data_IF_551354624738
#
_entry.id   IF_551354624738
#
_cell.length_a   1.000
_cell.length_b   1.000
_cell.length_c   1.000
_cell.angle_alpha   90.00
_cell.angle_beta   90.00
_cell.angle_gamma   90.00
#
_symmetry.space_group_name_H-M   'P 1'
#
loop_
_entity.id
_entity.type
_entity.pdbx_description
1 polymer ?
#
# COMPACT_ATOMS: atom_id res chain seq x y z
N UNK A 1 6.76 19.68 -15.21
CA UNK A 1 6.80 18.91 -13.82
C UNK A 1 8.39 19.03 -13.67
N UNK A 2 9.08 19.49 -12.16
CA UNK A 2 10.22 18.96 -12.39
C UNK A 2 10.34 17.97 -11.49
N UNK A 3 11.56 17.32 -11.74
CA UNK A 3 12.37 15.98 -11.12
C UNK A 3 12.31 15.79 -9.62
N UNK A 4 11.82 14.51 -9.51
CA UNK A 4 11.53 14.09 -7.78
C UNK A 4 11.93 12.76 -7.79
N UNK A 5 12.60 13.34 -6.72
CA UNK A 5 13.66 11.86 -6.27
C UNK A 5 13.25 11.07 -4.60
N UNK A 6 13.37 10.02 -4.43
CA UNK A 6 13.35 9.68 -3.39
C UNK A 6 14.56 9.31 -2.66
N UNK A 7 14.43 10.07 -1.76
CA UNK A 7 15.57 9.80 -1.10
C UNK A 7 16.04 9.09 -0.02
N UNK A 8 15.30 8.61 1.18
CA UNK A 8 15.35 7.54 1.92
C UNK A 8 14.15 7.06 2.33
N UNK A 9 13.76 6.09 3.22
CA UNK A 9 12.76 5.47 3.65
C UNK A 9 13.21 4.68 5.20
N UNK A 10 12.22 4.70 5.38
CA UNK A 10 12.24 3.62 6.57
C UNK A 10 10.67 2.78 7.31
N UNK A 11 11.11 1.42 7.71
CA UNK A 11 9.85 0.59 8.40
C UNK A 11 9.78 -0.13 9.75
N UNK A 12 8.90 0.36 10.15
CA UNK A 12 8.78 -0.49 11.54
C UNK A 12 8.94 -1.53 10.88
N UNK A 13 9.28 -2.33 11.97
CA UNK A 13 8.67 -4.52 11.97
C UNK A 13 7.20 -4.45 11.93
N UNK A 14 6.59 -4.96 11.23
CA UNK A 14 5.86 -5.50 10.78
C UNK A 14 5.17 -6.87 11.44
N UNK A 15 4.14 -6.49 12.93
CA UNK A 15 3.84 -7.71 13.72
C UNK A 15 2.54 -7.80 13.26
N UNK A 16 1.81 -8.85 14.75
CA UNK A 16 0.85 -9.61 14.97
C UNK A 16 -0.25 -8.34 15.20
N UNK A 17 0.51 -7.31 16.58
CA UNK A 17 0.54 -6.30 17.42
C UNK A 17 1.54 -5.65 18.38
N UNK A 18 1.42 -4.50 18.36
CA UNK A 18 2.26 -3.85 18.51
C UNK A 18 1.19 -2.94 20.58
N UNK A 19 1.67 -3.43 20.85
CA UNK A 19 0.81 -2.86 22.30
C UNK A 19 1.16 -2.53 23.39
N UNK A 20 2.75 -2.26 22.69
CA UNK A 20 3.73 -1.67 23.51
C UNK A 20 3.78 0.06 23.17
N UNK A 21 3.30 0.38 22.03
CA UNK A 21 2.84 1.76 21.01
C UNK A 21 1.95 2.00 20.57
N UNK A 22 1.58 3.07 20.65
CA UNK A 22 0.29 3.96 19.90
C UNK A 22 0.66 4.34 18.50
N UNK A 23 0.14 4.76 17.64
CA UNK A 23 0.07 4.92 16.20
C UNK A 23 1.45 6.09 15.98
N UNK A 24 1.49 7.05 17.39
CA UNK A 24 2.43 8.37 16.64
C UNK A 24 3.84 7.52 17.04
N UNK A 25 3.93 7.19 18.30
CA UNK A 25 5.58 6.49 18.10
C UNK A 25 6.04 5.54 17.19
N UNK A 26 4.83 4.51 16.45
CA UNK A 26 4.99 4.07 15.33
C UNK A 26 5.57 4.55 14.16
N UNK A 27 5.02 5.42 13.55
CA UNK A 27 5.27 6.61 13.02
C UNK A 27 6.55 6.92 13.10
N UNK A 28 6.49 7.27 14.24
CA UNK A 28 8.26 8.45 14.40
C UNK A 28 9.35 6.85 14.61
N UNK A 29 9.44 5.78 14.87
CA UNK A 29 10.04 4.95 14.37
C UNK A 29 10.59 4.61 13.22
N UNK A 30 9.55 4.64 12.13
CA UNK A 30 9.66 4.76 10.95
C UNK A 30 10.33 5.95 10.20
N UNK A 31 10.06 6.95 10.49
CA UNK A 31 10.69 8.13 10.01
C UNK A 31 12.12 8.52 10.68
N UNK A 32 12.48 7.88 12.08
CA UNK A 32 13.68 7.91 12.38
C UNK A 32 14.87 6.97 11.79
N UNK A 33 14.44 5.86 11.26
CA UNK A 33 15.38 5.10 10.12
C UNK A 33 14.82 6.07 8.88
N UNK A 34 13.79 6.44 8.52
CA UNK A 34 14.66 7.23 7.19
C UNK A 34 15.42 8.52 7.21
N UNK A 35 15.56 8.79 8.78
CA UNK A 35 15.78 10.43 9.15
C UNK A 35 17.80 10.13 9.43
N UNK A 36 17.79 8.65 9.60
CA UNK A 36 19.46 8.02 10.19
C UNK A 36 19.74 7.60 8.82
N UNK A 37 19.11 7.06 8.00
CA UNK A 37 19.47 6.62 6.84
C UNK A 37 19.96 8.18 5.77
N UNK A 38 19.62 9.31 6.13
CA UNK A 38 20.28 10.27 5.92
C UNK A 38 21.52 11.12 6.44
N UNK A 39 21.35 10.37 7.68
CA UNK A 39 22.66 10.64 9.06
C UNK A 39 22.10 12.22 9.09
N UNK A 40 20.82 12.33 9.23
CA UNK A 40 19.82 13.91 9.39
C UNK A 40 19.56 13.63 10.93
N UNK A 41 20.07 14.22 11.93
CA UNK A 41 19.47 14.11 13.34
C UNK A 41 17.74 14.62 13.27
N UNK A 42 17.20 14.06 14.22
CA UNK A 42 15.58 14.46 14.71
C UNK A 42 15.12 16.01 14.43
N UNK A 43 16.12 16.35 15.36
CA UNK A 43 15.68 17.70 15.18
C UNK A 43 15.89 19.05 14.57
N UNK A 44 16.87 18.07 13.18
CA UNK A 44 16.97 19.24 12.13
C UNK A 44 16.43 18.63 11.00
N UNK A 45 15.12 17.92 11.21
CA UNK A 45 14.19 17.77 10.28
C UNK A 45 13.46 19.00 9.93
N UNK A 46 12.81 19.16 11.34
CA UNK A 46 11.66 20.53 10.65
C UNK A 46 12.46 21.24 9.95
N UNK A 47 13.53 22.06 9.89
CA UNK A 47 14.50 22.75 9.61
C UNK A 47 14.16 22.35 7.98
N UNK A 48 14.11 21.14 7.38
CA UNK A 48 14.39 20.18 6.18
C UNK A 48 13.29 20.21 5.17
N UNK A 49 12.20 19.46 6.14
CA UNK A 49 10.89 19.58 5.38
C UNK A 49 10.32 20.68 5.43
N UNK A 50 9.55 20.46 4.61
CA UNK A 50 8.32 21.57 3.66
C UNK A 50 7.16 21.08 4.45
N UNK A 51 6.46 19.97 3.95
CA UNK A 51 5.47 19.44 4.76
C UNK A 51 5.29 17.79 4.48
N UNK A 52 3.94 17.43 5.14
CA UNK A 52 3.69 15.47 4.72
C UNK A 52 2.57 15.45 4.43
N UNK A 53 2.88 14.28 3.69
CA UNK A 53 1.09 13.30 3.09
C UNK A 53 1.27 12.43 4.34
N UNK A 54 -0.22 12.21 5.11
CA UNK A 54 -0.11 11.43 5.61
C UNK A 54 -1.10 10.49 5.01
N UNK A 55 -0.84 8.93 4.86
CA UNK A 55 -1.79 7.79 5.21
C UNK A 55 -2.46 6.59 6.03
N UNK A 56 -3.41 6.53 5.85
CA UNK A 56 -3.73 5.03 6.77
C UNK A 56 -5.60 4.99 6.52
N UNK A 57 -5.55 3.76 6.26
CA UNK A 57 -7.08 3.21 5.71
C UNK A 57 -7.89 3.83 6.95
N UNK A 58 -8.63 3.88 7.77
CA UNK A 58 -9.29 4.27 8.48
C UNK A 58 -9.42 4.86 9.95
N UNK A 59 -9.88 5.73 10.52
CA UNK A 59 -10.71 5.81 11.33
C UNK A 59 -10.96 5.01 12.73
N UNK A 60 -11.53 3.84 11.78
CA UNK A 60 -12.17 2.78 12.48
C UNK A 60 -11.02 2.23 13.75
N UNK A 61 -9.68 1.52 13.16
CA UNK A 61 -8.90 1.02 13.95
C UNK A 61 -7.72 1.41 14.99
N UNK A 62 -7.86 2.80 14.84
CA UNK A 62 -7.69 3.98 15.69
C UNK A 62 -8.18 4.31 16.38
N UNK A 63 -9.92 4.08 16.21
CA UNK A 63 -10.59 5.23 16.88
C UNK A 63 -10.63 6.51 17.13
N UNK A 64 -9.56 7.02 16.37
CA UNK A 64 -9.09 8.16 16.37
C UNK A 64 -9.34 9.57 15.44
N UNK A 65 -10.34 10.30 15.53
CA UNK A 65 -10.23 11.02 14.16
C UNK A 65 -8.47 12.09 13.80
N UNK A 66 -8.25 12.35 12.88
CA UNK A 66 -7.07 13.53 12.50
C UNK A 66 -5.87 12.76 12.97
N UNK A 67 -6.02 11.11 12.79
CA UNK A 67 -4.37 10.48 13.25
C UNK A 67 -3.45 11.20 12.04
N UNK A 68 -3.92 11.13 11.31
CA UNK A 68 -2.46 12.01 10.12
C UNK A 68 -1.81 13.26 11.09
N UNK A 69 -2.78 14.38 11.46
CA UNK A 69 -2.30 15.87 12.31
C UNK A 69 -1.42 15.02 13.47
N UNK A 70 -2.12 14.27 14.29
CA UNK A 70 -1.73 13.93 15.57
C UNK A 70 -0.32 13.51 15.82
N UNK A 71 -0.14 12.59 14.67
CA UNK A 71 1.39 12.11 13.98
C UNK A 71 2.40 13.00 13.62
N UNK A 72 1.64 13.47 12.53
CA UNK A 72 2.45 14.73 12.19
C UNK A 72 3.05 15.78 13.41
N UNK A 73 2.09 16.18 14.90
CA UNK A 73 2.46 17.04 15.88
C UNK A 73 3.87 15.83 16.44
N UNK A 74 3.28 14.62 16.48
CA UNK A 74 4.42 13.92 17.23
C UNK A 74 6.01 14.07 16.54
N UNK A 75 5.84 14.14 15.25
CA UNK A 75 6.60 14.42 14.67
C UNK A 75 7.85 15.60 14.22
N UNK A 76 7.31 16.55 15.28
CA UNK A 76 7.85 17.83 15.71
C UNK A 76 7.68 18.70 14.21
N UNK A 77 6.68 18.28 13.13
CA UNK A 77 6.61 19.21 12.04
C UNK A 77 5.56 19.72 12.07
N UNK A 78 4.76 19.84 13.15
CA UNK A 78 3.90 21.57 12.62
C UNK A 78 4.41 22.60 13.53
N UNK A 79 4.19 23.62 12.76
CA UNK A 79 2.49 24.23 11.83
C UNK A 79 2.66 24.37 10.56
N UNK A 80 3.53 22.97 9.72
CA UNK A 80 4.01 22.76 8.16
C UNK A 80 2.52 22.26 8.01
N UNK A 81 2.21 22.35 6.59
CA UNK A 81 1.30 21.43 6.27
C UNK A 81 1.23 20.27 5.96
N UNK A 82 0.22 19.65 6.01
CA UNK A 82 -0.24 18.29 6.13
C UNK A 82 -1.53 17.91 5.84
N UNK A 83 -1.93 16.72 5.15
CA UNK A 83 -3.10 16.24 4.76
C UNK A 83 -3.04 15.02 4.47
N UNK A 84 -4.45 14.23 4.64
CA UNK A 84 -4.31 12.66 4.72
C UNK A 84 -5.04 12.08 3.27
N UNK A 85 -4.46 11.22 2.84
CA UNK A 85 -5.12 10.68 1.67
C UNK A 85 -5.35 8.86 1.97
N UNK A 86 -6.83 8.33 1.46
CA UNK A 86 -7.57 7.47 1.40
C UNK A 86 -7.68 6.98 0.09
N UNK A 87 -7.64 5.53 0.24
CA UNK A 87 -8.23 5.25 -1.37
C UNK A 87 -7.96 3.22 -1.18
N UNK A 88 -8.66 2.93 -0.34
CA UNK A 88 -8.84 1.67 0.13
C UNK A 88 -7.35 0.63 0.55
N UNK A 89 -7.24 0.04 -0.08
CA UNK A 89 -6.04 -1.03 -0.46
C UNK A 89 -4.67 -0.47 -1.28
N UNK A 90 -5.31 0.89 -1.76
CA UNK A 90 -4.13 1.25 -2.39
C UNK A 90 -3.31 2.81 -1.69
N UNK A 91 -4.11 2.61 -0.85
CA UNK A 91 -3.98 4.55 0.57
C UNK A 91 -2.04 4.51 0.36
N UNK A 92 -1.39 3.97 0.84
CA UNK A 92 -0.19 4.36 0.61
C UNK A 92 0.47 4.40 -0.77
N UNK A 93 0.39 3.69 -1.65
CA UNK A 93 0.79 4.30 -2.69
C UNK A 93 0.28 5.34 -3.59
N UNK A 94 -1.14 6.21 -3.23
CA UNK A 94 -1.37 7.47 -3.02
C UNK A 94 -1.53 8.06 -2.87
N UNK A 95 -0.58 7.95 -1.03
CA UNK A 95 0.19 9.22 -0.47
C UNK A 95 1.70 9.39 -1.11
N UNK A 96 2.12 7.95 -1.15
CA UNK A 96 3.50 8.10 -2.20
C UNK A 96 3.08 9.11 -3.20
N UNK A 97 2.23 9.17 -4.10
CA UNK A 97 2.01 9.88 -5.32
C UNK A 97 1.27 11.49 -4.93
N UNK A 98 0.69 11.48 -4.10
CA UNK A 98 0.66 13.04 -3.48
C UNK A 98 2.00 13.83 -2.93
N UNK A 99 2.65 13.20 -2.05
CA UNK A 99 3.98 13.45 -1.79
C UNK A 99 4.53 14.10 -3.49
N UNK A 100 4.69 12.99 -4.02
CA UNK A 100 5.41 13.44 -5.15
C UNK A 100 4.77 14.56 -6.13
N UNK A 101 3.58 14.64 -6.34
CA UNK A 101 3.08 15.92 -6.31
C UNK A 101 3.21 17.01 -5.65
N UNK A 102 3.44 17.27 -5.00
CA UNK A 102 3.57 18.14 -3.70
C UNK A 102 4.92 18.55 -4.01
N UNK A 103 6.05 17.87 -4.56
CA UNK A 103 7.46 17.96 -4.76
C UNK A 103 7.58 18.33 -6.63
N UNK A 104 7.02 17.53 -7.55
CA UNK A 104 6.56 17.57 -8.85
C UNK A 104 6.27 19.18 -9.06
N UNK A 105 5.21 19.72 -8.50
CA UNK A 105 4.52 21.02 -8.23
C UNK A 105 5.28 21.79 -8.30
N UNK A 106 6.47 22.02 -7.24
CA UNK A 106 7.26 22.92 -7.12
C UNK A 106 6.35 23.39 -5.75
N UNK A 107 5.55 23.16 -4.67
CA UNK A 107 5.03 23.65 -3.89
C UNK A 107 5.74 23.00 -2.39
N UNK A 108 6.72 22.33 -2.23
CA UNK A 108 7.53 21.77 -1.09
C UNK A 108 8.50 21.27 -2.05
N UNK A 109 9.83 21.35 -1.38
CA UNK A 109 11.17 21.01 -2.15
C UNK A 109 11.06 19.50 -1.42
N UNK A 110 10.89 19.71 -0.05
CA UNK A 110 11.00 18.24 0.30
C UNK A 110 9.78 17.67 1.28
N UNK A 111 9.30 16.21 1.22
CA UNK A 111 7.87 15.88 1.53
C UNK A 111 7.90 14.87 2.14
N UNK A 112 7.68 14.55 2.82
CA UNK A 112 7.70 13.19 3.63
C UNK A 112 6.03 12.66 3.47
N UNK A 113 6.74 11.23 2.77
CA UNK A 113 4.75 10.53 2.81
C UNK A 113 4.94 9.21 4.08
N UNK A 114 4.15 9.48 4.87
CA UNK A 114 4.01 8.12 5.30
C UNK A 114 2.76 7.73 6.25
N UNK A 115 2.55 6.38 6.27
CA UNK A 115 1.90 5.47 6.65
C UNK A 115 1.56 4.49 7.50
N UNK A 116 0.45 4.12 8.56
CA UNK A 116 0.49 3.52 9.33
C UNK A 116 -0.61 2.59 9.57
N UNK A 117 -0.86 1.36 9.94
CA UNK A 117 -2.02 0.74 10.32
C UNK A 117 -1.68 0.02 11.94
N UNK A 118 -2.53 0.17 12.91
CA UNK A 118 -2.90 -0.99 13.56
C UNK A 118 -4.20 -1.89 14.46
N UNK A 119 -4.28 -2.55 13.53
CA UNK A 119 -5.30 -3.15 12.90
C UNK A 119 -5.46 -4.51 14.47
N UNK A 120 -4.23 -4.38 14.95
CA UNK A 120 -4.18 -5.45 16.22
C UNK A 120 -5.70 -4.66 17.52
N UNK A 121 -6.23 -3.28 17.17
CA UNK A 121 -7.15 -2.89 18.50
C UNK A 121 -8.40 -3.57 18.08
N UNK A 122 -8.27 -4.77 17.00
CA UNK A 122 -9.80 -5.45 17.31
C UNK A 122 -9.53 -6.54 16.52
N UNK A 123 -10.45 -7.62 17.23
CA UNK A 123 -10.49 -8.74 16.55
C UNK A 123 -10.36 -8.96 15.25
N UNK A 124 -9.97 -10.08 14.92
CA UNK A 124 -9.87 -10.35 13.17
C UNK A 124 -11.47 -10.53 12.21
N UNK A 125 -12.68 -10.99 13.27
CA UNK A 125 -14.00 -10.24 12.42
C UNK A 125 -14.25 -8.78 12.50
N UNK A 126 -14.28 -8.26 13.56
CA UNK A 126 -14.08 -6.70 13.25
C UNK A 126 -13.29 -6.09 12.09
N UNK A 127 -11.96 -6.40 12.29
CA UNK A 127 -11.47 -6.06 11.46
C UNK A 127 -11.88 -6.35 10.40
N UNK A 128 -12.21 -7.41 9.55
CA UNK A 128 -12.80 -7.80 8.57
C UNK A 128 -13.79 -6.72 8.27
N UNK A 129 -14.98 -6.89 8.92
CA UNK A 129 -16.10 -5.91 8.91
C UNK A 129 -15.28 -4.22 8.68
N UNK A 130 -14.33 -4.08 9.49
CA UNK A 130 -14.31 -2.62 8.81
C UNK A 130 -13.58 -2.48 7.82
N UNK A 131 -12.81 -3.30 7.38
CA UNK A 131 -12.15 -3.51 5.65
C UNK A 131 -13.21 -3.49 4.57
N UNK A 132 -14.16 -4.22 5.32
CA UNK A 132 -15.64 -4.56 3.90
C UNK A 132 -16.50 -3.02 4.02
N UNK A 133 -16.46 -2.03 4.41
CA UNK A 133 -16.22 -0.65 4.26
C UNK A 133 -16.15 -0.23 3.00
N UNK A 134 -14.60 -0.89 2.98
CA UNK A 134 -14.34 -0.26 1.38
C UNK A 134 -15.02 -0.82 0.17
N UNK A 135 -16.13 -1.64 0.38
CA UNK A 135 -16.95 -2.00 -0.82
C UNK A 135 -18.51 -0.79 -0.70
N UNK A 136 -19.06 -1.36 -1.43
CA UNK A 136 -20.82 -0.62 -1.47
C UNK A 136 -21.53 -1.27 0.04
N UNK A 137 -21.76 -0.39 0.67
CA UNK A 137 -22.29 -0.60 1.92
C UNK A 137 -23.64 -0.86 1.45
N UNK A 138 -24.54 -0.44 0.34
CA UNK A 138 -25.50 -0.24 -0.08
C UNK A 138 -26.53 -1.70 -0.37
N UNK A 139 -25.33 -1.86 -1.00
CA UNK A 139 -25.47 -2.88 -1.77
C UNK A 139 -24.64 -4.50 -2.15
N UNK A 140 -23.26 -4.57 -1.81
CA UNK A 140 -22.39 -5.17 -1.84
C UNK A 140 -22.58 -6.11 -0.28
N UNK A 141 -22.08 -5.21 0.46
CA UNK A 141 -21.89 -5.76 1.98
C UNK A 141 -23.05 -6.28 2.39
N UNK A 142 -24.24 -5.74 2.59
CA UNK A 142 -25.45 -6.59 3.08
C UNK A 142 -26.02 -7.71 2.39
N UNK A 143 -25.21 -8.36 1.43
CA UNK A 143 -25.41 -9.53 1.02
C UNK A 143 -24.06 -10.22 1.70
N UNK A 144 -23.28 -9.97 2.28
CA UNK A 144 -22.28 -10.26 2.54
C UNK A 144 -21.41 -10.35 1.95
N UNK A 145 -20.87 -9.45 1.08
CA UNK A 145 -19.38 -9.09 0.59
C UNK A 145 -18.47 -9.07 1.63
N UNK A 146 -17.17 -9.78 1.30
CA UNK A 146 -16.13 -9.51 1.88
C UNK A 146 -15.15 -9.87 1.31
N UNK A 147 -14.38 -8.89 1.58
CA UNK A 147 -12.89 -8.67 0.44
C UNK A 147 -12.18 -10.08 -0.02
N UNK A 148 -11.81 -10.90 0.74
CA UNK A 148 -11.47 -12.50 0.48
C UNK A 148 -12.29 -13.10 -0.70
N UNK A 149 -13.74 -13.31 -0.52
CA UNK A 149 -14.88 -13.77 -1.04
C UNK A 149 -14.79 -13.06 -2.82
N UNK A 150 -14.98 -11.67 -2.49
CA UNK A 150 -14.56 -11.01 -3.63
C UNK A 150 -13.58 -11.48 -4.86
N UNK A 151 -12.64 -11.99 -4.15
CA UNK A 151 -11.11 -11.76 -4.96
C UNK A 151 -11.41 -13.40 -5.04
N UNK A 152 -12.19 -14.55 -3.85
CA UNK A 152 -11.95 -16.02 -4.67
C UNK A 152 -12.95 -15.97 -5.84
N UNK A 153 -14.49 -15.31 -6.23
CA UNK A 153 -15.17 -14.97 -7.32
C UNK A 153 -14.25 -14.60 -8.17
N UNK A 154 -13.23 -13.34 -8.33
CA UNK A 154 -12.24 -13.32 -9.30
C UNK A 154 -11.51 -14.43 -9.97
N UNK A 155 -10.90 -14.74 -8.63
CA UNK A 155 -9.64 -16.20 -8.93
C UNK A 155 -10.50 -17.56 -9.66
N UNK A 156 -12.22 -17.16 -9.30
CA UNK A 156 -12.27 -18.46 -10.00
C UNK A 156 -13.13 -18.04 -11.14
N UNK A 157 -13.33 -16.90 -11.98
CA UNK A 157 -13.41 -17.10 -13.04
C UNK A 157 -12.31 -16.86 -13.99
N UNK A 158 -10.98 -16.50 -13.13
CA UNK A 158 -9.82 -16.38 -14.03
C UNK A 158 -9.06 -17.82 -14.09
N UNK A 159 -9.69 -18.59 -13.15
CA UNK A 159 -9.50 -20.54 -13.59
C UNK A 159 -10.23 -20.83 -14.72
N UNK A 160 -11.95 -20.24 -15.09
CA UNK A 160 -12.59 -20.75 -15.69
C UNK A 160 -11.99 -20.28 -17.22
N UNK A 161 -11.69 -19.03 -17.07
CA UNK A 161 -11.25 -18.48 -18.36
C UNK A 161 -9.88 -19.20 -19.11
N UNK A 162 -8.63 -18.98 -17.97
CA UNK A 162 -7.68 -19.45 -18.24
C UNK A 162 -7.44 -20.72 -18.32
N UNK A 163 -7.66 -21.15 -17.53
CA UNK A 163 -7.54 -23.00 -16.89
C UNK A 163 -6.27 -23.09 -15.64
N UNK A 164 -6.29 -21.77 -15.34
CA UNK A 164 -5.26 -21.28 -13.81
C UNK A 164 -5.33 -22.35 -12.75
N UNK A 165 -4.73 -23.08 -12.26
CA UNK A 165 -4.67 -23.99 -11.40
C UNK A 165 -4.92 -23.54 -9.97
N UNK A 166 -4.76 -24.17 -9.18
CA UNK A 166 -5.10 -24.39 -7.48
C UNK A 166 -3.53 -24.07 -6.77
N UNK A 167 -2.96 -24.92 -7.95
CA UNK A 167 -1.35 -24.97 -7.59
C UNK A 167 -0.66 -24.19 -8.06
N UNK A 168 -1.20 -23.46 -9.04
CA UNK A 168 -0.33 -22.33 -9.85
C UNK A 168 -0.46 -21.19 -9.09
N UNK A 169 -1.70 -21.12 -8.66
CA UNK A 169 -1.70 -19.99 -7.33
C UNK A 169 -1.17 -20.29 -5.88
N UNK A 170 -1.34 -21.59 -5.02
CA UNK A 170 -0.67 -21.63 -4.05
C UNK A 170 1.43 -21.36 -4.35
N UNK A 171 1.73 -21.61 -5.91
CA UNK A 171 3.10 -21.01 -6.17
C UNK A 171 3.18 -19.99 -5.80
N UNK A 172 2.14 -18.56 -5.97
CA UNK A 172 2.61 -17.59 -5.66
C UNK A 172 2.68 -17.11 -4.23
N UNK A 173 1.61 -17.86 -3.21
CA UNK A 173 2.06 -17.86 -2.11
C UNK A 173 3.78 -18.26 -1.78
N UNK A 174 3.78 -19.40 -1.60
CA UNK A 174 4.87 -19.98 -1.69
C UNK A 174 6.07 -18.97 -2.17
N UNK A 175 6.12 -18.66 -2.66
CA UNK A 175 7.54 -17.78 -3.62
C UNK A 175 6.92 -16.47 -2.47
N UNK A 176 6.11 -15.74 -2.28
CA UNK A 176 6.50 -14.74 -2.05
C UNK A 176 6.22 -14.79 0.08
N UNK A 177 5.71 -16.32 0.47
CA UNK A 177 6.43 -16.88 1.84
C UNK A 177 8.19 -17.02 1.55
N UNK A 178 8.62 -17.50 0.62
CA UNK A 178 10.06 -18.02 0.95
C UNK A 178 11.36 -17.09 0.67
N UNK A 179 10.08 -15.63 0.23
CA UNK A 179 11.08 -14.49 0.10
C UNK A 179 11.39 -13.41 0.92
N UNK A 180 9.77 -13.87 1.75
CA UNK A 180 9.51 -12.61 3.38
C UNK A 180 10.54 -13.31 4.43
N UNK A 181 10.45 -14.64 4.31
CA UNK A 181 11.52 -15.67 5.08
C UNK A 181 12.94 -14.49 5.34
N UNK A 182 13.80 -13.91 4.28
CA UNK A 182 14.93 -13.32 4.50
C UNK A 182 14.77 -11.52 4.64
N UNK A 183 12.85 -11.38 4.67
CA UNK A 183 12.73 -9.56 5.01
C UNK A 183 12.71 -9.89 6.27
N UNK A 184 13.95 -9.05 7.46
CA UNK A 184 13.51 -8.74 8.82
C UNK A 184 12.76 -8.23 9.58
N UNK A 185 11.72 -7.83 8.14
CA UNK A 185 10.57 -6.43 9.34
C UNK A 185 9.28 -7.21 8.67
N UNK A 186 9.45 -8.13 7.52
CA UNK A 186 8.23 -9.06 7.53
C UNK A 186 7.64 -9.52 9.07
N UNK A 187 6.13 -9.75 9.16
CA UNK A 187 5.31 -10.74 10.33
C UNK A 187 5.73 -11.92 10.15
N UNK A 188 5.05 -12.36 8.98
CA UNK A 188 5.77 -14.19 8.81
C UNK A 188 6.65 -14.43 8.12
N UNK A 189 7.62 -15.05 8.36
CA UNK A 189 9.14 -15.76 8.05
C UNK A 189 8.89 -16.89 8.16
N UNK A 190 8.34 -17.87 7.14
CA UNK A 190 8.01 -19.69 7.19
C UNK A 190 8.26 -19.72 6.14
N UNK A 191 9.38 -20.95 5.25
CA UNK A 191 9.21 -21.29 4.07
C UNK A 191 8.18 -21.89 4.30
N UNK A 192 7.76 -22.40 2.70
CA UNK A 192 6.29 -22.89 2.25
C UNK A 192 6.60 -23.65 1.55
N UNK A 193 6.04 -24.99 0.80
CA UNK A 193 5.99 -25.79 0.16
C UNK A 193 4.36 -25.60 -0.48
N UNK A 194 4.10 -25.92 -1.64
CA UNK A 194 2.62 -25.93 -2.04
C UNK A 194 1.69 -27.16 -1.56
N UNK A 195 1.99 -27.86 -0.76
CA UNK A 195 1.16 -28.76 0.10
C UNK A 195 0.69 -28.19 0.93
N UNK A 196 1.87 -27.42 1.57
CA UNK A 196 1.74 -26.85 2.83
C UNK A 196 0.23 -25.64 2.68
N UNK A 197 0.91 -24.86 1.27
CA UNK A 197 -0.64 -24.07 1.55
C UNK A 197 -1.74 -25.01 1.10
N UNK A 198 -1.83 -25.86 0.33
CA UNK A 198 -3.17 -26.65 0.12
C UNK A 198 -4.02 -27.14 1.59
N UNK A 199 -3.36 -27.67 2.05
CA UNK A 199 -3.44 -28.54 3.27
C UNK A 199 -4.38 -27.37 4.49
N UNK A 200 -3.24 -25.91 4.66
CA UNK A 200 -4.21 -24.83 5.31
C UNK A 200 -5.77 -24.41 5.51
N UNK A 201 -6.05 -24.30 5.89
CA UNK A 201 -7.38 -24.34 6.69
C UNK A 201 -8.31 -23.72 4.79
N UNK A 202 -9.79 -24.13 4.56
CA UNK A 202 -9.94 -22.88 3.23
C UNK A 202 -10.69 -21.47 4.36
N UNK A 203 -10.66 -20.59 3.12
CA UNK A 203 -11.56 -19.73 3.97
C UNK A 203 -12.54 -19.15 2.58
N UNK A 204 -12.49 -19.51 1.47
CA UNK A 204 -13.08 -18.99 0.60
C UNK A 204 -12.96 -19.87 -0.72
N UNK A 205 -13.17 -20.78 -1.21
CA UNK A 205 -13.15 -21.34 -2.09
C UNK A 205 -12.90 -20.62 -3.43
N UNK A 206 -11.68 -20.72 -3.98
CA UNK A 206 -10.12 -21.90 -4.03
C UNK A 206 -9.20 -21.38 -2.93
N UNK A 207 -9.66 -20.31 -2.57
CA UNK A 207 -8.34 -19.52 -1.22
C UNK A 207 -8.28 -19.91 0.29
N UNK A 208 -6.80 -20.29 0.66
CA UNK A 208 -7.01 -21.11 1.90
C UNK A 208 -6.01 -20.14 2.37
N UNK A 209 -6.08 -19.98 3.89
CA UNK A 209 -5.40 -19.31 4.67
C UNK A 209 -4.13 -19.01 4.90
N UNK A 210 -3.42 -19.67 3.81
CA UNK A 210 -1.80 -19.30 3.72
C UNK A 210 -2.22 -18.85 2.38
N UNK A 211 -3.20 -18.39 1.35
CA UNK A 211 -3.51 -17.20 0.36
C UNK A 211 -3.34 -15.95 0.70
N UNK A 212 -3.90 -15.92 2.09
CA UNK A 212 -4.29 -14.46 2.50
C UNK A 212 -3.63 -14.15 3.22
N UNK A 213 -3.05 -12.49 3.26
CA UNK A 213 -2.05 -12.36 3.78
C UNK A 213 -3.20 -11.94 5.14
N UNK A 214 -1.85 -11.50 6.48
CA UNK A 214 -2.49 -11.41 7.68
C UNK A 214 -2.41 -10.10 8.14
N UNK A 215 -3.94 -9.51 9.10
CA UNK A 215 -3.60 -8.44 9.89
C UNK A 215 -2.64 -7.61 10.62
N UNK A 216 -1.97 -7.09 10.29
CA UNK A 216 -0.70 -6.38 10.77
C UNK A 216 -0.80 -5.23 11.46
N UNK A 217 0.00 -4.94 12.69
CA UNK A 217 0.58 -3.10 13.02
C UNK A 217 1.70 -3.15 12.04
N UNK A 218 2.06 -1.77 11.48
CA UNK A 218 3.05 -1.36 11.16
C UNK A 218 2.90 -0.08 10.92
N UNK A 219 4.46 0.66 10.32
CA UNK A 219 4.34 2.44 10.23
C UNK A 219 5.22 1.89 9.09
N UNK A 220 5.70 3.36 7.89
CA UNK A 220 6.23 3.32 6.58
C UNK A 220 6.94 4.58 6.62
N UNK A 221 7.83 5.20 6.04
CA UNK A 221 8.05 6.60 5.64
C UNK A 221 8.58 6.92 4.98
N UNK A 222 8.72 7.57 3.65
CA UNK A 222 9.27 7.78 2.72
C UNK A 222 9.68 9.83 2.66
N UNK A 223 10.90 10.04 2.36
CA UNK A 223 11.49 11.52 2.18
C UNK A 223 11.31 11.40 0.51
N UNK A 224 10.76 12.40 -0.28
CA UNK A 224 10.82 12.62 -1.33
C UNK A 224 11.59 14.41 -1.84
N UNK A 225 12.34 14.37 -2.26
CA UNK A 225 12.92 15.72 -2.48
C UNK A 225 13.02 15.88 -4.19
N UNK A 226 13.15 17.48 -4.49
CA UNK A 226 13.70 18.25 -5.81
C UNK A 226 14.87 18.32 -5.28
N UNK A 227 15.71 18.83 -6.82
CA UNK A 227 17.30 18.94 -6.89
C UNK A 227 17.23 19.87 -5.69
N UNK A 228 16.59 21.22 -5.26
CA UNK A 228 16.60 22.07 -4.26
C UNK A 228 16.93 21.27 -2.84
N UNK A 229 15.44 20.67 -2.74
CA UNK A 229 15.74 19.68 -1.70
C UNK A 229 16.38 18.80 -1.38
N UNK A 230 17.41 18.36 -2.66
CA UNK A 230 19.03 17.39 -2.32
C UNK A 230 19.83 18.49 -1.73
N UNK A 231 20.14 19.45 -2.34
CA UNK A 231 20.53 20.63 -1.61
C UNK A 231 20.98 21.03 -0.94
N UNK A 232 19.46 21.15 0.05
CA UNK A 232 19.03 21.20 1.58
C UNK A 232 19.82 20.43 2.28
N UNK A 233 19.45 19.20 1.76
CA UNK A 233 20.18 17.97 2.47
C UNK A 233 21.48 17.67 2.48
N UNK A 234 21.87 18.08 1.79
CA UNK A 234 22.95 17.81 1.36
C UNK A 234 24.14 18.88 2.36
N UNK A 235 23.70 20.06 1.82
CA UNK A 235 24.17 21.27 3.10
C UNK A 235 24.29 21.03 4.63
N UNK A 236 22.76 20.09 4.73
CA UNK A 236 22.68 20.01 6.32
C UNK A 236 23.29 19.10 7.15
N UNK A 237 23.58 17.83 5.75
CA UNK A 237 24.58 16.68 6.41
C UNK A 237 26.21 16.34 5.79
N UNK A 238 26.49 17.25 4.94
CA UNK A 238 27.86 17.50 4.71
C UNK A 238 27.62 16.14 3.43
N UNK A 239 26.88 15.64 3.17
CA UNK A 239 27.02 14.65 2.16
C UNK A 239 25.61 14.84 1.55
N UNK A 240 25.60 14.67 0.34
CA UNK A 240 24.74 14.38 -0.90
C UNK A 240 24.42 12.80 -0.93
N UNK A 241 22.80 12.41 -0.89
CA UNK A 241 22.50 11.22 -0.17
C UNK A 241 22.41 10.08 -1.70
N UNK A 242 22.44 9.23 -1.74
CA UNK A 242 21.78 8.28 -3.06
C UNK A 242 20.32 8.64 -3.04
N UNK A 243 19.83 8.30 -4.29
CA UNK A 243 18.48 8.80 -4.86
C UNK A 243 18.23 7.67 -5.29
N UNK A 244 16.91 7.72 -5.78
CA UNK A 244 16.64 6.79 -6.67
C UNK A 244 15.01 8.14 -7.17
N UNK A 245 15.39 8.27 -8.56
CA UNK A 245 14.87 9.19 -9.64
C UNK A 245 13.57 8.37 -9.76
N UNK A 246 12.01 9.21 -9.56
CA UNK A 246 11.10 8.79 -9.65
C UNK A 246 10.55 9.49 -11.04
N UNK A 247 10.19 7.79 -11.87
CA UNK A 247 10.29 8.25 -13.41
C UNK A 247 9.09 8.44 -14.13
N UNK A 248 8.22 8.04 -13.28
CA UNK A 248 6.30 7.47 -13.88
C UNK A 248 6.01 7.66 -12.30
N UNK A 249 4.88 7.70 -12.53
CA UNK A 249 3.35 8.09 -11.86
C UNK A 249 2.11 7.57 -12.22
N UNK A 250 1.23 6.48 -11.99
CA UNK A 250 0.12 6.67 -12.51
C UNK A 250 -0.63 5.86 -11.36
N UNK A 251 -2.27 5.90 -11.79
CA UNK A 251 -3.23 5.48 -10.89
C UNK A 251 -4.63 5.00 -11.53
N UNK A 252 -5.32 4.43 -11.13
CA UNK A 252 -6.73 3.77 -12.03
C UNK A 252 -7.96 3.70 -10.81
N UNK A 253 -8.95 3.60 -11.33
CA UNK A 253 -10.22 3.24 -10.84
C UNK A 253 -10.91 2.49 -11.71
N UNK A 254 -11.76 1.56 -10.71
CA UNK A 254 -13.05 0.81 -11.75
C UNK A 254 -14.33 0.95 -10.76
N UNK A 255 -14.85 0.42 -11.35
CA UNK A 255 -16.21 0.09 -10.29
C UNK A 255 -16.09 -0.43 -9.68
N UNK A 256 -16.99 0.39 -8.28
CA UNK A 256 -16.70 -0.59 -6.70
C UNK A 256 -17.59 -1.03 -6.70
N UNK A 257 -18.90 -1.67 -7.45
CA UNK A 257 -19.31 -3.07 -7.21
C UNK A 257 -18.70 -3.72 -8.64
N UNK A 258 -18.68 -4.77 -8.29
CA UNK A 258 -17.64 -6.00 -9.19
C UNK A 258 -18.97 -6.37 -10.09
N UNK A 259 -20.65 -6.44 -9.92
CA UNK A 259 -21.65 -6.35 -10.57
C UNK A 259 -21.75 -5.08 -11.76
N UNK A 260 -21.19 -4.25 -11.84
CA UNK A 260 -21.04 -2.74 -12.10
C UNK A 260 -19.51 -2.60 -12.96
N UNK A 261 -18.78 -3.68 -13.43
CA UNK A 261 -17.43 -3.85 -13.79
C UNK A 261 -17.68 -4.25 -15.45
N UNK A 262 -17.26 -3.81 -16.26
CA UNK A 262 -17.35 -3.86 -17.31
C UNK A 262 -17.00 -5.25 -18.11
N UNK A 263 -17.85 -6.12 -18.43
CA UNK A 263 -17.55 -7.68 -18.36
C UNK A 263 -16.36 -8.07 -19.67
N UNK A 264 -16.24 -7.32 -20.59
CA UNK A 264 -15.54 -7.29 -21.79
C UNK A 264 -14.53 -6.39 -22.13
N UNK A 265 -14.83 -5.22 -21.60
CA UNK A 265 -13.85 -4.47 -21.68
C UNK A 265 -12.76 -4.49 -20.79
N UNK A 266 -10.99 -4.58 -21.90
CA UNK A 266 -9.72 -5.00 -20.91
C UNK A 266 -8.90 -3.51 -21.51
N UNK A 267 -8.83 -2.92 -20.68
CA UNK A 267 -7.37 -2.01 -20.83
C UNK A 267 -6.33 -2.62 -21.28
N UNK A 268 -5.60 -2.67 -22.77
CA UNK A 268 -4.61 -3.28 -23.32
C UNK A 268 -3.76 -2.31 -23.17
N UNK A 269 -1.82 -2.69 -22.59
CA UNK A 269 -1.23 -2.72 -22.26
C UNK A 269 -0.19 -2.61 -23.38
N UNK A 270 0.53 -1.70 -23.63
CA UNK A 270 1.58 -1.27 -24.90
C UNK A 270 2.07 -3.12 -26.03
N UNK A 271 2.40 -3.89 -25.14
CA UNK A 271 2.76 -5.42 -25.61
C UNK A 271 1.47 -6.09 -25.94
N UNK A 272 0.04 -6.01 -25.39
CA UNK A 272 -0.62 -6.32 -25.78
C UNK A 272 -1.52 -6.48 -26.81
N UNK A 273 -2.67 -7.36 -27.86
CA UNK A 273 -3.51 -6.89 -28.57
C UNK A 273 -4.88 -7.47 -28.07
N UNK A 274 -5.77 -6.29 -28.84
CA UNK A 274 -7.74 -7.17 -28.43
C UNK A 274 -7.58 -8.56 -29.08
N UNK A 275 -7.06 -8.84 -29.96
CA UNK A 275 -6.95 -10.69 -30.24
C UNK A 275 -6.69 -11.90 -29.36
N UNK A 276 -5.65 -10.99 -28.00
CA UNK A 276 -5.22 -11.76 -26.69
C UNK A 276 -5.92 -12.08 -26.09
N UNK A 277 -7.29 -11.39 -26.57
CA UNK A 277 -8.86 -11.56 -25.24
C UNK A 277 -10.10 -11.91 -26.34
N UNK A 278 -9.34 -12.39 -27.61
CA UNK A 278 -10.61 -12.82 -28.61
C UNK A 278 -11.04 -14.34 -28.11
N UNK A 279 -12.27 -14.59 -28.01
CA UNK A 279 -12.75 -16.17 -27.49
C UNK A 279 -13.11 -16.10 -25.96
N UNK A 280 -12.76 -14.83 -25.06
CA UNK A 280 -13.00 -15.07 -23.99
C UNK A 280 -14.16 -14.32 -23.61
N UNK A 281 -14.87 -15.05 -22.13
CA UNK A 281 -16.14 -14.44 -22.41
C UNK A 281 -16.52 -13.43 -21.32
N UNK A 282 -15.63 -13.60 -19.90
CA UNK A 282 -15.81 -12.34 -19.12
C UNK A 282 -14.72 -11.52 -18.85
N UNK A 283 -12.92 -11.26 -20.12
CA UNK A 283 -11.67 -10.96 -19.85
C UNK A 283 -12.21 -9.67 -18.61
N UNK A 284 -12.82 -8.40 -18.52
CA UNK A 284 -12.98 -7.38 -18.14
C UNK A 284 -12.73 -7.62 -16.61
N UNK A 285 -13.66 -8.74 -15.95
CA UNK A 285 -13.89 -8.82 -15.04
C UNK A 285 -12.59 -8.79 -13.82
N UNK A 286 -11.46 -10.00 -14.24
CA UNK A 286 -10.71 -10.21 -13.71
C UNK A 286 -9.63 -9.50 -14.57
N UNK A 287 -9.28 -8.64 -15.14
CA UNK A 287 -8.21 -8.11 -16.30
C UNK A 287 -7.09 -7.23 -15.51
N UNK A 288 -7.94 -6.86 -14.19
CA UNK A 288 -7.33 -5.22 -13.12
C UNK A 288 -7.52 -4.03 -14.04
N UNK A 289 -8.46 -3.58 -14.26
CA UNK A 289 -8.56 -2.47 -15.26
C UNK A 289 -8.17 -0.94 -14.53
N UNK A 290 -8.30 -1.02 -13.17
CA UNK A 290 -7.45 -0.19 -12.56
C UNK A 290 -6.08 0.29 -12.34
N UNK A 291 -5.36 -1.20 -11.99
CA UNK A 291 -4.26 -1.36 -12.13
C UNK A 291 -3.30 -1.41 -13.41
N UNK A 292 -4.26 -2.00 -14.40
CA UNK A 292 -3.91 -1.62 -15.89
C UNK A 292 -3.61 -0.02 -16.39
N UNK A 293 -4.64 0.50 -15.99
CA UNK A 293 -4.70 2.08 -16.08
C UNK A 293 -3.65 2.63 -15.28
N UNK A 294 -3.09 2.28 -14.12
CA UNK A 294 -1.98 3.14 -13.58
C UNK A 294 -0.75 2.47 -14.30
N UNK A 295 -0.34 1.34 -14.61
CA UNK A 295 0.11 0.83 -15.77
C UNK A 295 0.78 1.58 -16.68
N UNK A 296 -0.32 1.80 -17.75
CA UNK A 296 -0.43 3.24 -18.33
C UNK A 296 -0.14 4.44 -18.48
N UNK A 297 -0.44 4.69 -17.53
CA UNK A 297 0.06 6.30 -17.31
C UNK A 297 1.21 6.33 -16.57
N UNK A 298 1.62 5.15 -15.85
CA UNK A 298 3.34 5.46 -15.40
C UNK A 298 4.47 5.61 -16.22
#
# INVERSE_FOLDING_TARGET
MRPVYMVSGGVSKFTKARPDLTFQPMVKEAFDYALRDLDLPFGKAFELIDGSVASYFSDHFQRQLMSGVMAQDYLGLCPKPSHRVEGGGATGGLCFQEAWKSVASGLMDVCVAYGFETMSHVNTWKGNEFIALASDVSFDYPVGGFYTGYYAMMVVRHMVEFGTTVEQMASISVKNHNNAFHNPYAQKRERLTVADVRSSPMVAWPLTRRDICVMSDGAAAAILASEEGLNKIEKATGRRPPVARITGVGRGTDAMRMADRPHRDVILLPHEQASDYAGLKYPGIHSFRAGRMAAKLA
#
